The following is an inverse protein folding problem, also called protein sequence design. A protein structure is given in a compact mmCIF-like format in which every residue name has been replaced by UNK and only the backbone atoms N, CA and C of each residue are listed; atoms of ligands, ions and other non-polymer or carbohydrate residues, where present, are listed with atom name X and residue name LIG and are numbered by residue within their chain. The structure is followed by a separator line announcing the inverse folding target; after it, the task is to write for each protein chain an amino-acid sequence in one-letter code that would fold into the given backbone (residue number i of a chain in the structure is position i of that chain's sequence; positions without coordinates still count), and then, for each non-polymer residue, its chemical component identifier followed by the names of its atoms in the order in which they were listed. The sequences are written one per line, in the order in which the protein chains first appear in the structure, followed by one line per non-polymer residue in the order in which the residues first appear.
data_IF_438086070355
#
_entry.id   IF_438086070355
#
_cell.length_a   1.000
_cell.length_b   1.000
_cell.length_c   1.000
_cell.angle_alpha   90.00
_cell.angle_beta   90.00
_cell.angle_gamma   90.00
#
_symmetry.space_group_name_H-M   'P 1'
#
loop_
_entity.id
_entity.type
_entity.pdbx_description
1 polymer ?
#
# COMPACT_ATOMS: atom_id res chain seq x y z
N UNK A 1 5.69 37.89 65.40
CA UNK A 1 4.61 37.44 64.52
C UNK A 1 4.03 37.57 62.94
N UNK A 2 4.99 37.30 61.95
CA UNK A 2 5.77 37.35 60.61
C UNK A 2 4.23 35.93 59.89
N UNK A 3 3.07 36.67 59.04
CA UNK A 3 2.62 35.77 58.15
C UNK A 3 2.74 35.76 56.96
N UNK A 4 3.72 34.54 56.57
CA UNK A 4 4.04 34.29 55.24
C UNK A 4 2.50 34.64 54.17
N UNK A 5 2.10 35.19 52.94
CA UNK A 5 1.20 34.72 51.58
C UNK A 5 2.47 34.03 51.17
N UNK A 6 1.77 32.75 50.28
CA UNK A 6 2.42 31.83 49.58
C UNK A 6 0.95 32.05 48.70
N UNK A 7 1.90 32.76 47.33
CA UNK A 7 1.17 32.94 45.93
C UNK A 7 1.34 31.87 45.32
N UNK A 8 0.29 31.05 44.87
CA UNK A 8 0.21 30.18 44.14
C UNK A 8 0.63 30.54 42.35
N UNK A 9 1.70 30.01 42.05
CA UNK A 9 1.67 30.73 40.18
C UNK A 9 1.43 29.40 40.32
N UNK A 10 0.21 29.96 38.61
CA UNK A 10 -0.41 28.53 38.09
C UNK A 10 0.47 28.20 36.79
N UNK A 11 1.33 28.07 36.58
CA UNK A 11 2.08 27.55 35.42
C UNK A 11 1.14 26.71 34.49
N UNK A 12 1.37 27.48 33.31
CA UNK A 12 1.54 27.41 31.65
C UNK A 12 1.62 25.68 31.88
N UNK A 13 0.74 25.75 30.77
CA UNK A 13 0.43 24.60 29.72
C UNK A 13 1.83 24.59 29.22
N UNK A 14 1.78 23.38 29.24
CA UNK A 14 3.41 22.24 28.55
C UNK A 14 2.92 21.72 27.21
N UNK A 15 3.03 22.50 26.33
CA UNK A 15 3.23 21.59 25.21
C UNK A 15 4.29 20.59 24.73
N UNK A 16 3.50 19.32 25.38
CA UNK A 16 4.08 17.79 24.94
C UNK A 16 4.23 17.38 23.66
N UNK A 17 5.36 18.12 23.13
CA UNK A 17 5.63 17.64 21.87
C UNK A 17 5.94 15.45 22.22
N UNK A 18 4.61 15.34 21.62
CA UNK A 18 4.95 13.55 21.65
C UNK A 18 5.23 12.84 21.10
N UNK A 19 6.85 12.53 21.25
CA UNK A 19 7.49 12.26 19.88
C UNK A 19 6.73 10.65 19.63
N UNK A 20 6.48 10.68 18.10
CA UNK A 20 6.06 9.45 17.31
C UNK A 20 4.47 9.20 17.17
N UNK A 21 3.77 9.34 16.62
CA UNK A 21 2.86 8.55 16.04
C UNK A 21 1.57 8.32 15.95
N UNK A 22 1.15 8.96 16.97
CA UNK A 22 -0.46 9.63 17.30
C UNK A 22 -0.54 11.56 16.61
N UNK A 23 -1.34 11.21 15.55
CA UNK A 23 -1.58 12.53 15.05
C UNK A 23 -3.35 12.77 15.76
N UNK A 24 -3.27 13.99 16.46
CA UNK A 24 -4.43 14.39 17.14
C UNK A 24 -5.02 15.70 16.36
N UNK A 25 -6.24 15.31 15.91
CA UNK A 25 -6.70 15.92 14.71
C UNK A 25 -8.03 17.35 15.68
N UNK A 26 -7.86 18.35 15.86
CA UNK A 26 -8.57 18.85 16.97
C UNK A 26 -9.29 19.86 16.01
N UNK A 27 -10.74 19.49 16.96
CA UNK A 27 -11.58 20.45 15.50
C UNK A 27 -12.27 21.74 16.39
N UNK A 28 -12.71 23.04 16.34
CA UNK A 28 -13.57 24.15 16.91
C UNK A 28 -14.27 23.78 18.03
N UNK A 29 -15.26 22.16 17.49
CA UNK A 29 -15.84 21.70 18.92
C UNK A 29 -14.91 21.09 20.17
N UNK A 30 -15.64 20.51 20.91
CA UNK A 30 -14.96 20.16 22.00
C UNK A 30 -14.73 18.60 21.92
N UNK A 31 -15.02 18.39 20.29
CA UNK A 31 -14.45 16.55 20.10
C UNK A 31 -12.99 16.63 19.72
N UNK A 32 -12.46 15.80 19.48
CA UNK A 32 -10.84 15.28 19.59
C UNK A 32 -11.17 14.27 18.39
N UNK A 33 -10.93 14.45 17.63
CA UNK A 33 -10.29 12.99 16.20
C UNK A 33 -9.36 12.88 16.68
N UNK A 34 -9.32 11.38 16.94
CA UNK A 34 -7.96 10.53 17.22
C UNK A 34 -7.74 9.89 16.33
N UNK A 35 -6.44 9.78 15.10
CA UNK A 35 -6.31 8.67 13.89
C UNK A 35 -4.50 8.35 14.51
N UNK A 36 -4.84 6.80 14.29
CA UNK A 36 -3.11 6.52 14.51
C UNK A 36 -2.85 5.75 13.38
N UNK A 37 -1.29 6.23 13.32
CA UNK A 37 -0.34 5.78 11.96
C UNK A 37 -0.44 4.48 12.18
N UNK A 38 -0.47 3.32 10.92
CA UNK A 38 0.08 2.11 11.31
C UNK A 38 1.40 2.12 10.75
N UNK A 39 2.24 1.65 11.53
CA UNK A 39 4.21 1.06 10.98
C UNK A 39 4.50 2.57 10.66
N UNK A 40 4.35 3.55 11.57
CA UNK A 40 5.28 4.98 10.56
C UNK A 40 6.79 4.77 10.80
N UNK A 41 7.26 3.55 11.69
CA UNK A 41 8.89 3.67 11.64
C UNK A 41 9.24 2.23 10.69
N UNK A 42 7.73 1.71 10.09
CA UNK A 42 8.80 0.33 9.25
C UNK A 42 10.52 0.65 8.10
N UNK A 43 10.94 -0.12 8.39
CA UNK A 43 12.13 -0.04 7.67
C UNK A 43 11.39 -0.46 6.33
N UNK A 44 11.56 -0.23 5.27
CA UNK A 44 11.33 0.15 3.86
C UNK A 44 12.22 -0.99 3.48
N UNK A 45 13.84 -0.75 3.67
CA UNK A 45 14.81 -1.80 3.05
C UNK A 45 14.26 -3.04 3.38
N UNK A 46 13.80 -3.96 4.19
CA UNK A 46 13.23 -4.84 4.87
C UNK A 46 11.80 -5.63 4.13
N UNK A 47 11.46 -4.98 3.17
CA UNK A 47 10.53 -4.98 2.40
C UNK A 47 10.61 -6.40 1.13
N UNK A 48 11.90 -6.25 0.76
CA UNK A 48 12.47 -7.24 -0.22
C UNK A 48 12.69 -8.30 0.18
N UNK A 49 12.45 -9.67 -0.20
CA UNK A 49 12.80 -11.14 0.48
C UNK A 49 14.03 -11.27 -0.13
N UNK A 50 14.63 -12.14 0.87
CA UNK A 50 16.11 -12.66 0.13
C UNK A 50 16.12 -13.23 -1.54
N UNK A 51 17.36 -13.12 -2.34
CA UNK A 51 17.24 -13.67 -3.60
C UNK A 51 16.55 -15.29 -3.78
N UNK A 52 16.01 -15.17 -4.45
CA UNK A 52 15.03 -16.90 -4.95
C UNK A 52 16.23 -17.34 -5.96
N UNK A 53 16.44 -18.69 -5.42
CA UNK A 53 17.34 -19.59 -7.02
C UNK A 53 16.95 -19.65 -8.04
N UNK A 54 17.42 -19.78 -9.37
CA UNK A 54 16.69 -20.43 -10.40
C UNK A 54 16.45 -21.52 -10.62
N UNK A 55 15.00 -21.94 -11.24
CA UNK A 55 15.00 -23.36 -11.23
C UNK A 55 15.47 -23.98 -12.15
N UNK A 56 15.69 -25.11 -11.72
CA UNK A 56 16.60 -26.22 -12.44
C UNK A 56 16.00 -25.77 -14.42
N UNK A 57 17.12 -25.40 -14.85
CA UNK A 57 17.09 -25.44 -16.29
C UNK A 57 16.11 -24.47 -16.74
N UNK A 58 15.76 -23.33 -16.23
CA UNK A 58 14.91 -22.32 -16.48
C UNK A 58 15.70 -20.81 -16.37
N UNK A 59 15.22 -20.31 -17.51
CA UNK A 59 15.81 -18.61 -17.92
C UNK A 59 16.26 -18.34 -16.10
N UNK A 60 17.37 -17.50 -16.48
CA UNK A 60 18.04 -16.58 -15.50
C UNK A 60 18.45 -15.10 -15.54
N UNK A 61 17.72 -14.38 -16.01
CA UNK A 61 18.01 -13.04 -16.40
C UNK A 61 18.99 -12.32 -15.53
N UNK A 62 19.89 -11.80 -15.77
CA UNK A 62 20.64 -11.20 -14.79
C UNK A 62 20.25 -8.96 -15.35
N UNK A 63 19.87 -8.75 -15.74
CA UNK A 63 19.46 -7.57 -16.81
C UNK A 63 18.16 -7.27 -16.84
N UNK A 64 17.20 -7.31 -15.93
CA UNK A 64 16.12 -7.10 -16.15
C UNK A 64 15.58 -5.19 -16.31
N UNK A 65 14.56 -4.66 -17.77
CA UNK A 65 14.33 -4.11 -17.41
C UNK A 65 12.79 -4.17 -17.26
N UNK A 66 12.34 -3.01 -16.71
CA UNK A 66 10.92 -3.46 -16.21
C UNK A 66 9.98 -1.88 -16.62
N UNK A 67 9.18 -1.76 -17.56
CA UNK A 67 8.16 -1.25 -18.31
C UNK A 67 6.78 -0.98 -18.05
N UNK A 68 6.57 -1.59 -16.61
CA UNK A 68 5.34 -0.92 -15.93
C UNK A 68 6.09 -0.94 -14.18
N UNK A 69 6.23 -0.04 -13.83
CA UNK A 69 6.60 0.00 -12.39
C UNK A 69 6.30 -1.40 -11.41
N UNK A 70 4.76 -1.46 -11.06
CA UNK A 70 3.83 -1.87 -10.76
C UNK A 70 4.11 -3.68 -10.96
N UNK A 71 5.23 -3.98 -11.43
CA UNK A 71 6.08 -5.07 -11.65
C UNK A 71 6.97 -5.15 -10.78
N UNK A 72 7.35 -4.10 -10.08
CA UNK A 72 8.72 -4.16 -9.73
C UNK A 72 8.54 -4.75 -8.27
N UNK A 73 6.71 -4.83 -7.62
CA UNK A 73 6.72 -5.54 -6.58
C UNK A 73 6.84 -7.05 -6.53
N UNK A 74 6.91 -8.05 -7.90
CA UNK A 74 6.82 -9.22 -7.73
C UNK A 74 8.60 -9.50 -7.79
N UNK A 75 9.37 -8.57 -8.12
CA UNK A 75 10.66 -8.56 -8.29
C UNK A 75 11.10 -8.64 -7.13
N UNK A 76 10.70 -7.42 -6.08
CA UNK A 76 10.85 -7.40 -4.80
C UNK A 76 10.60 -8.10 -3.83
N UNK A 77 9.26 -9.10 -4.06
CA UNK A 77 9.36 -10.38 -3.60
C UNK A 77 10.02 -11.39 -3.86
N UNK A 78 10.44 -11.80 -5.33
CA UNK A 78 11.44 -12.77 -5.29
C UNK A 78 12.99 -12.49 -4.91
N UNK A 79 13.28 -10.93 -4.45
CA UNK A 79 14.96 -10.62 -3.98
C UNK A 79 16.11 -10.62 -5.27
N UNK A 80 14.75 -10.09 -6.39
CA UNK A 80 15.52 -9.52 -7.81
C UNK A 80 15.94 -8.77 -8.04
N UNK A 81 15.36 -7.50 -7.37
CA UNK A 81 15.92 -5.84 -7.25
C UNK A 81 16.94 -5.44 -7.93
N UNK A 82 17.79 -6.41 -7.29
CA UNK A 82 19.47 -5.87 -7.71
C UNK A 82 19.82 -6.64 -9.39
N UNK A 83 19.03 -6.71 -9.65
CA UNK A 83 18.87 -7.49 -11.41
C UNK A 83 18.38 -6.44 -12.58
N UNK A 84 17.46 -5.09 -11.58
CA UNK A 84 16.71 -4.18 -12.26
C UNK A 84 17.84 -3.13 -13.11
N UNK A 85 17.60 -3.34 -13.82
CA UNK A 85 19.04 -1.67 -14.80
C UNK A 85 17.86 -1.10 -15.27
N UNK A 86 16.36 -1.04 -15.31
CA UNK A 86 16.11 0.03 -15.50
C UNK A 86 14.36 0.16 -15.30
N UNK A 87 13.87 1.13 -14.80
CA UNK A 87 12.32 1.54 -15.00
C UNK A 87 11.53 1.84 -15.40
N UNK A 88 10.45 2.15 -15.66
CA UNK A 88 9.31 3.45 -16.19
C UNK A 88 8.66 4.07 -15.13
N UNK A 89 8.15 4.90 -14.67
CA UNK A 89 7.56 5.62 -13.64
C UNK A 89 6.19 5.78 -13.75
N UNK A 90 5.45 6.11 -12.93
CA UNK A 90 4.32 6.60 -13.11
C UNK A 90 3.96 7.51 -11.87
N UNK A 91 3.68 9.41 -12.48
CA UNK A 91 3.25 9.90 -11.61
C UNK A 91 5.07 10.38 -11.51
N UNK A 92 5.62 10.19 -11.87
CA UNK A 92 7.56 10.71 -11.95
C UNK A 92 8.15 10.14 -11.38
N UNK A 93 7.87 9.43 -9.91
CA UNK A 93 8.67 8.31 -9.03
C UNK A 93 8.14 6.72 -9.49
N UNK A 94 9.12 6.09 -8.62
CA UNK A 94 9.07 4.89 -8.02
C UNK A 94 8.96 4.63 -6.81
N UNK A 95 8.31 3.40 -6.38
CA UNK A 95 7.34 3.00 -5.06
C UNK A 95 8.27 3.17 -4.08
N UNK A 96 8.15 3.47 -2.81
CA UNK A 96 9.04 4.04 -1.75
C UNK A 96 8.67 2.93 -0.52
N UNK A 97 7.85 2.04 -1.09
CA UNK A 97 7.70 1.18 -0.03
C UNK A 97 8.52 -0.46 -0.01
N UNK A 98 9.61 -0.07 -1.31
CA UNK A 98 9.93 -1.59 -1.12
C UNK A 98 11.70 -0.80 -0.95
N UNK A 99 11.77 0.18 -0.29
CA UNK A 99 13.07 0.36 0.28
C UNK A 99 13.90 1.28 -0.91
N UNK A 100 15.17 1.61 -0.80
CA UNK A 100 15.96 2.72 -1.22
C UNK A 100 16.37 2.07 -2.27
N UNK A 101 16.98 0.82 -2.44
CA UNK A 101 17.42 -0.11 -4.07
C UNK A 101 16.28 -0.34 -4.83
N UNK A 102 14.62 0.09 -4.62
CA UNK A 102 14.03 0.34 -5.95
C UNK A 102 13.40 1.54 -6.35
N UNK A 103 13.60 2.31 -5.49
CA UNK A 103 13.16 4.07 -5.12
C UNK A 103 14.37 4.40 -6.32
N UNK A 104 15.30 4.06 -6.02
CA UNK A 104 16.60 4.89 -6.58
C UNK A 104 17.35 4.39 -8.13
N UNK A 105 16.15 3.30 -8.44
CA UNK A 105 16.44 2.88 -9.71
C UNK A 105 16.55 3.66 -10.72
N UNK A 106 17.61 3.46 -11.88
CA UNK A 106 17.56 4.33 -13.45
C UNK A 106 16.14 4.59 -13.83
N UNK A 107 15.54 5.54 -13.99
CA UNK A 107 14.18 5.55 -14.77
C UNK A 107 14.03 5.95 -16.10
N UNK A 108 13.48 5.35 -17.11
CA UNK A 108 13.54 5.60 -18.18
C UNK A 108 12.48 6.25 -18.96
N UNK A 109 11.72 7.57 -18.32
CA UNK A 109 10.52 8.32 -18.28
C UNK A 109 9.36 7.11 -17.53
N UNK A 110 8.46 7.95 -18.08
CA UNK A 110 6.73 7.53 -17.55
C UNK A 110 6.13 6.58 -18.70
N UNK A 111 5.42 5.49 -18.02
CA UNK A 111 4.81 3.75 -18.31
C UNK A 111 4.63 4.22 -19.97
N UNK A 112 3.64 5.16 -19.66
CA UNK A 112 3.03 5.63 -21.38
C UNK A 112 3.74 6.12 -21.97
N UNK A 113 4.91 7.12 -22.05
CA UNK A 113 5.69 7.23 -22.92
C UNK A 113 7.40 6.91 -22.40
N UNK A 114 7.70 5.76 -22.47
CA UNK A 114 9.37 5.30 -22.14
C UNK A 114 10.31 6.00 -23.29
N UNK A 115 11.59 6.33 -22.55
CA UNK A 115 12.58 6.40 -23.49
C UNK A 115 13.16 5.64 -23.89
N UNK A 116 13.16 4.93 -25.37
CA UNK A 116 13.65 4.20 -25.64
C UNK A 116 15.16 3.49 -26.15
N UNK A 117 15.38 4.98 -26.54
CA UNK A 117 17.12 5.29 -26.59
C UNK A 117 17.91 5.12 -24.97
N UNK A 118 17.12 5.16 -23.88
CA UNK A 118 17.79 4.64 -22.60
C UNK A 118 17.27 3.40 -21.90
N UNK A 119 16.49 2.88 -22.72
CA UNK A 119 16.18 1.08 -22.32
C UNK A 119 17.09 0.79 -23.07
N UNK A 120 17.20 1.31 -23.93
CA UNK A 120 18.12 0.50 -25.18
C UNK A 120 19.69 0.28 -24.85
N UNK A 121 19.61 1.71 -24.28
CA UNK A 121 21.31 1.82 -23.51
C UNK A 121 21.10 1.21 -22.09
N UNK A 122 20.49 0.44 -21.51
CA UNK A 122 20.18 -0.57 -20.44
C UNK A 122 20.58 -1.78 -20.33
N UNK A 123 20.95 -1.89 -21.80
CA UNK A 123 21.21 -3.52 -22.41
C UNK A 123 20.59 -4.26 -21.73
N UNK A 124 19.69 -5.07 -21.41
CA UNK A 124 18.39 -5.80 -20.80
C UNK A 124 18.71 -7.17 -21.43
N UNK A 125 18.69 -8.30 -20.58
CA UNK A 125 18.43 -9.29 -21.21
C UNK A 125 16.82 -9.94 -20.93
N UNK A 126 16.41 -9.64 -20.53
CA UNK A 126 15.07 -9.69 -20.14
C UNK A 126 13.82 -8.25 -20.18
N UNK A 127 12.38 -8.03 -20.24
CA UNK A 127 11.89 -6.49 -20.73
C UNK A 127 10.77 -7.73 -20.44
N UNK A 128 10.17 -6.69 -18.60
CA UNK A 128 8.65 -7.16 -18.26
C UNK A 128 7.71 -6.21 -18.95
N UNK A 129 6.78 -5.96 -19.10
CA UNK A 129 5.76 -4.98 -19.78
C UNK A 129 4.57 -5.56 -19.26
N UNK A 130 3.41 -4.54 -19.05
CA UNK A 130 1.77 -4.87 -18.91
C UNK A 130 1.45 -4.48 -20.19
N UNK A 131 0.57 -5.51 -20.97
CA UNK A 131 -0.20 -5.18 -22.34
C UNK A 131 0.83 -4.84 -23.07
N UNK A 132 0.04 -3.88 -23.92
CA UNK A 132 1.32 -3.44 -25.62
C UNK A 132 2.27 -2.57 -24.46
N UNK A 133 3.11 -2.66 -25.45
CA UNK A 133 4.46 -1.55 -24.92
C UNK A 133 5.38 -1.01 -25.93
N UNK A 134 5.54 0.38 -26.42
CA UNK A 134 6.51 0.97 -27.25
C UNK A 134 7.86 0.52 -27.02
N UNK A 135 8.15 -0.26 -26.20
CA UNK A 135 9.40 -1.17 -26.01
C UNK A 135 9.42 -2.34 -26.58
N UNK A 136 8.23 -2.95 -26.71
CA UNK A 136 8.19 -4.52 -27.46
C UNK A 136 8.94 -4.13 -28.93
N UNK A 137 8.32 -3.59 -29.81
CA UNK A 137 8.94 -3.74 -31.00
C UNK A 137 10.53 -2.76 -31.30
N UNK A 138 10.89 -1.75 -30.00
CA UNK A 138 12.09 -1.34 -30.31
C UNK A 138 13.21 -2.66 -29.83
N UNK A 139 13.34 -3.49 -28.92
CA UNK A 139 14.25 -3.99 -28.14
C UNK A 139 15.20 -5.30 -29.05
N UNK A 140 14.80 -5.06 -29.98
CA UNK A 140 15.45 -5.81 -31.08
C UNK A 140 15.17 -7.94 -30.47
N UNK A 141 15.93 -8.05 -30.37
CA UNK A 141 16.24 -9.39 -30.13
C UNK A 141 16.24 -9.68 -28.39
N UNK A 142 15.99 -8.92 -27.64
CA UNK A 142 15.44 -9.01 -26.18
C UNK A 142 15.02 -9.33 -26.03
N UNK A 143 14.50 -10.34 -25.15
CA UNK A 143 12.94 -11.15 -24.69
C UNK A 143 12.38 -10.50 -24.03
N UNK A 144 10.93 -9.83 -24.83
CA UNK A 144 10.22 -8.94 -23.88
C UNK A 144 8.84 -9.82 -23.51
N UNK A 145 8.47 -10.02 -22.01
CA UNK A 145 7.49 -10.74 -22.09
C UNK A 145 6.62 -10.18 -21.31
N UNK A 146 4.71 -9.77 -21.77
CA UNK A 146 3.94 -9.41 -21.44
C UNK A 146 3.49 -9.96 -20.21
N UNK A 147 2.85 -9.30 -19.00
CA UNK A 147 2.25 -9.77 -18.29
C UNK A 147 0.87 -8.93 -17.75
N UNK A 148 -0.17 -9.75 -18.47
CA UNK A 148 -1.64 -9.66 -18.52
C UNK A 148 -1.76 -8.62 -17.16
N UNK A 149 -2.22 -7.24 -17.08
CA UNK A 149 -2.94 -6.40 -16.34
C UNK A 149 -4.26 -6.59 -15.60
N UNK A 150 -5.08 -7.47 -16.42
CA UNK A 150 -6.19 -7.73 -16.35
C UNK A 150 -6.26 -9.07 -15.32
N UNK A 151 -5.82 -10.02 -14.87
CA UNK A 151 -4.96 -10.96 -14.53
C UNK A 151 -5.41 -10.35 -12.66
N UNK A 152 -6.01 -11.25 -11.55
CA UNK A 152 -5.38 -10.99 -10.57
C UNK A 152 -4.07 -11.32 -9.65
N UNK A 153 -3.71 -10.35 -8.66
CA UNK A 153 -2.53 -10.13 -8.08
C UNK A 153 -1.48 -11.21 -8.07
N UNK A 154 -2.24 -12.35 -8.00
CA UNK A 154 -1.30 -13.58 -7.32
C UNK A 154 -1.24 -14.03 -8.72
N UNK A 155 -1.73 -14.20 -9.54
CA UNK A 155 -1.65 -14.62 -11.17
C UNK A 155 -0.36 -13.87 -11.66
N UNK A 156 -0.86 -12.22 -11.57
CA UNK A 156 0.31 -11.86 -12.16
C UNK A 156 1.65 -11.67 -11.25
N UNK A 157 1.83 -11.87 -10.09
CA UNK A 157 3.18 -12.42 -9.68
C UNK A 157 3.20 -13.93 -10.32
N UNK A 158 2.63 -14.96 -10.41
CA UNK A 158 3.11 -15.95 -10.85
C UNK A 158 3.78 -15.94 -12.12
N UNK A 159 2.88 -14.82 -12.92
CA UNK A 159 3.51 -14.82 -14.53
C UNK A 159 4.84 -14.18 -14.32
N UNK A 160 4.89 -13.08 -13.35
CA UNK A 160 6.74 -12.71 -13.26
C UNK A 160 7.78 -13.72 -12.85
N UNK A 161 7.06 -14.65 -11.68
CA UNK A 161 8.11 -15.75 -11.04
C UNK A 161 8.49 -16.49 -12.63
N UNK A 162 7.36 -16.72 -13.63
CA UNK A 162 7.59 -18.20 -14.51
C UNK A 162 8.92 -17.27 -15.57
N UNK A 163 8.32 -16.09 -15.87
CA UNK A 163 9.27 -15.45 -16.74
C UNK A 163 10.61 -15.15 -16.34
N UNK A 164 10.45 -15.18 -14.95
CA UNK A 164 12.32 -14.91 -14.26
C UNK A 164 12.85 -16.20 -13.82
N UNK A 165 11.98 -17.55 -14.66
CA UNK A 165 12.89 -18.76 -13.93
C UNK A 165 12.50 -19.34 -12.22
N UNK A 166 11.53 -18.72 -11.51
CA UNK A 166 11.32 -18.47 -10.13
C UNK A 166 10.15 -19.08 -10.06
N UNK A 167 9.32 -19.55 -10.86
CA UNK A 167 7.90 -20.60 -10.57
C UNK A 167 7.72 -21.55 -8.94
N UNK A 168 8.95 -22.12 -8.96
CA UNK A 168 9.26 -22.74 -7.87
C UNK A 168 8.81 -22.24 -6.68
N UNK A 169 9.81 -20.97 -6.41
CA UNK A 169 9.75 -19.86 -5.42
C UNK A 169 8.89 -19.47 -5.34
N UNK A 170 8.17 -18.88 -6.51
CA UNK A 170 6.87 -18.11 -6.53
C UNK A 170 5.99 -18.74 -5.73
N UNK A 171 5.72 -20.19 -6.33
CA UNK A 171 4.63 -20.83 -5.67
C UNK A 171 5.26 -20.69 -4.18
N UNK A 172 5.82 -21.27 -3.01
CA UNK A 172 6.46 -21.36 -2.41
C UNK A 172 6.10 -20.03 -1.15
N UNK A 173 6.24 -19.06 -2.21
CA UNK A 173 6.10 -17.70 -1.11
C UNK A 173 4.21 -17.39 -1.45
N UNK A 174 3.85 -17.17 -2.25
CA UNK A 174 1.97 -17.46 -1.98
C UNK A 174 1.81 -18.17 -1.60
N UNK A 175 1.95 -19.54 -1.22
CA UNK A 175 1.74 -20.73 0.26
C UNK A 175 2.18 -19.98 1.29
N UNK A 176 3.37 -19.25 1.19
CA UNK A 176 4.12 -18.62 2.69
C UNK A 176 3.04 -17.53 3.08
N UNK A 177 2.43 -16.82 2.32
CA UNK A 177 1.24 -15.32 2.66
C UNK A 177 -0.03 -16.24 2.81
N UNK A 178 -0.26 -17.32 1.75
CA UNK A 178 -1.45 -17.92 2.23
C UNK A 178 -1.88 -18.27 3.68
N UNK A 179 -0.54 -19.22 4.04
CA UNK A 179 -0.55 -19.18 5.16
C UNK A 179 -0.30 -18.62 6.54
N UNK A 180 0.39 -17.46 6.04
CA UNK A 180 0.61 -16.35 7.12
C UNK A 180 -0.77 -15.76 7.19
N UNK A 181 -1.52 -15.38 5.91
CA UNK A 181 -3.02 -14.37 6.48
C UNK A 181 -3.75 -15.44 6.86
N UNK A 182 -3.70 -17.02 7.15
CA UNK A 182 -4.61 -17.41 7.72
C UNK A 182 -4.21 -17.67 9.19
N UNK A 183 -3.44 -17.57 9.19
CA UNK A 183 -2.72 -17.21 10.99
C UNK A 183 -3.07 -15.78 11.52
N UNK A 184 -3.07 -15.27 10.87
CA UNK A 184 -3.04 -14.10 10.88
C UNK A 184 -4.84 -13.78 11.62
N UNK A 185 -6.07 -14.19 10.59
CA UNK A 185 -6.99 -14.37 10.64
C UNK A 185 -7.74 -15.25 12.21
N UNK A 186 -6.78 -15.97 12.25
CA UNK A 186 -7.73 -17.24 13.35
C UNK A 186 -7.14 -16.54 14.36
N UNK A 187 -5.81 -15.38 14.83
CA UNK A 187 -5.40 -14.86 16.08
C UNK A 187 -6.08 -13.99 16.52
N UNK A 188 -6.87 -13.40 15.46
CA UNK A 188 -7.45 -11.59 15.88
C UNK A 188 -8.39 -12.05 15.71
N UNK A 189 -9.09 -13.11 15.22
CA UNK A 189 -10.68 -13.62 15.33
C UNK A 189 -11.30 -12.91 13.77
N UNK A 190 -10.32 -13.07 12.46
CA UNK A 190 -11.01 -12.10 12.05
C UNK A 190 -12.50 -11.63 11.32
N UNK A 191 -13.03 -12.70 10.98
CA UNK A 191 -14.58 -13.10 11.15
C UNK A 191 -15.18 -12.77 11.83
N UNK A 192 -14.92 -11.89 12.89
CA UNK A 192 -16.21 -11.25 13.39
C UNK A 192 -15.89 -9.91 13.59
N UNK A 193 -14.90 -9.34 12.90
CA UNK A 193 -14.41 -7.84 12.54
C UNK A 193 -14.79 -7.32 11.21
N UNK A 194 -15.59 -5.72 11.00
CA UNK A 194 -15.41 -5.53 9.95
C UNK A 194 -14.78 -4.12 9.57
N UNK A 195 -13.89 -3.99 8.79
CA UNK A 195 -13.04 -3.09 7.87
C UNK A 195 -13.71 -2.32 6.93
N UNK A 196 -13.45 -1.35 7.22
CA UNK A 196 -13.88 -0.45 6.12
C UNK A 196 -12.75 0.68 5.59
N UNK A 197 -12.76 0.74 4.15
CA UNK A 197 -11.73 0.84 3.54
C UNK A 197 -11.74 2.30 2.98
N UNK A 198 -11.24 3.45 3.45
CA UNK A 198 -11.37 4.75 3.08
C UNK A 198 -10.27 5.23 2.18
N UNK A 199 -10.47 6.13 1.52
CA UNK A 199 -9.20 6.58 0.49
C UNK A 199 -10.07 7.87 0.12
N UNK A 200 -9.20 9.10 0.86
CA UNK A 200 -9.24 10.72 0.19
C UNK A 200 -8.57 10.97 -1.13
N UNK A 201 -8.83 11.07 -1.94
CA UNK A 201 -8.01 11.95 -3.27
C UNK A 201 -8.89 13.78 -3.26
N UNK A 202 -8.64 13.83 -4.25
CA UNK A 202 -8.47 15.66 -4.48
C UNK A 202 -9.95 15.84 -4.92
N UNK A 203 -10.50 16.45 -3.43
CA UNK A 203 -12.05 16.79 -3.10
C UNK A 203 -12.97 15.88 -3.68
N UNK A 204 -12.48 14.16 -3.44
CA UNK A 204 -13.52 13.59 -3.38
C UNK A 204 -12.98 12.31 -1.89
N UNK A 205 -14.05 11.60 -1.52
CA UNK A 205 -14.22 10.56 -1.08
C UNK A 205 -14.54 9.26 -0.88
N UNK A 206 -13.07 8.27 -0.96
CA UNK A 206 -13.61 7.02 -2.03
C UNK A 206 -13.82 5.55 -0.79
N UNK A 207 -15.05 5.02 -0.83
CA UNK A 207 -15.20 3.78 -0.44
C UNK A 207 -14.82 2.88 -1.16
N UNK A 208 -13.02 2.08 -0.89
CA UNK A 208 -13.27 1.16 -1.84
C UNK A 208 -14.21 -0.51 -2.03
N UNK A 209 -14.41 -0.75 -2.89
CA UNK A 209 -15.25 -1.60 -2.97
C UNK A 209 -14.47 -3.63 -3.30
N UNK A 210 -14.43 -4.50 -3.28
CA UNK A 210 -14.09 -6.14 -2.87
C UNK A 210 -12.98 -6.28 -4.13
N UNK A 211 -13.21 -5.43 -4.90
CA UNK A 211 -12.01 -5.53 -6.18
C UNK A 211 -10.63 -4.68 -5.91
N UNK A 212 -11.15 -3.63 -5.22
CA UNK A 212 -9.56 -3.11 -4.56
C UNK A 212 -8.92 -3.65 -4.05
N UNK A 213 -7.38 -3.90 -4.11
CA UNK A 213 -6.39 -4.95 -3.28
C UNK A 213 -6.10 -5.43 -2.26
N UNK A 214 -6.60 -4.07 -1.31
CA UNK A 214 -5.91 -4.16 0.08
C UNK A 214 -7.47 -4.68 0.69
N UNK A 215 -8.40 -5.01 -0.19
CA UNK A 215 -10.37 -5.51 0.22
C UNK A 215 -9.81 -6.73 0.13
N UNK A 216 -8.96 -7.42 -1.26
CA UNK A 216 -8.85 -8.67 -1.32
C UNK A 216 -7.80 -9.20 -0.28
N UNK A 217 -6.72 -8.25 -0.04
CA UNK A 217 -6.04 -8.72 1.51
C UNK A 217 -6.66 -9.11 2.57
N UNK A 218 -7.92 -8.36 3.04
CA UNK A 218 -8.52 -8.34 4.01
C UNK A 218 -9.47 -9.82 3.65
N UNK A 219 -9.86 -9.85 2.61
CA UNK A 219 -10.55 -11.00 2.19
C UNK A 219 -9.80 -12.62 2.70
N UNK A 220 -8.19 -12.53 2.55
CA UNK A 220 -7.28 -13.68 2.49
C UNK A 220 -7.23 -13.97 3.89
N UNK A 221 -7.32 -12.66 4.62
CA UNK A 221 -7.35 -12.57 6.73
C UNK A 221 -8.88 -13.05 7.20
N UNK A 222 -9.89 -13.10 6.19
CA UNK A 222 -10.95 -13.17 6.66
C UNK A 222 -11.88 -12.30 7.30
N UNK A 223 -11.22 -10.76 7.17
CA UNK A 223 -11.78 -9.51 8.01
C UNK A 223 -12.72 -9.69 6.95
N UNK A 224 -13.81 -9.13 7.43
CA UNK A 224 -15.13 -9.07 6.67
C UNK A 224 -15.41 -7.59 6.45
N UNK A 225 -16.34 -6.88 5.25
CA UNK A 225 -16.46 -5.82 5.08
C UNK A 225 -17.98 -5.30 5.38
N UNK A 226 -17.81 -4.18 5.82
CA UNK A 226 -19.07 -3.83 5.81
C UNK A 226 -20.41 -3.81 5.17
N UNK A 227 -21.81 -3.65 5.17
CA UNK A 227 -22.84 -4.78 4.18
C UNK A 227 -22.70 -3.31 3.12
N UNK A 228 -22.75 -2.28 3.45
CA UNK A 228 -22.62 -1.24 2.07
C UNK A 228 -20.67 -0.73 1.13
N UNK A 229 -20.00 -2.11 1.83
CA UNK A 229 -19.12 -1.97 0.73
C UNK A 229 -19.04 -3.36 0.48
N UNK A 230 -19.99 -4.05 0.05
CA UNK A 230 -19.69 -5.78 -0.63
C UNK A 230 -19.73 -5.43 -2.32
N UNK A 231 -20.01 -4.34 -2.91
CA UNK A 231 -19.69 -4.64 -4.40
C UNK A 231 -18.41 -4.14 -4.94
N UNK A 232 -18.20 -5.07 -5.87
CA UNK A 232 -16.73 -4.98 -6.74
C UNK A 232 -16.60 -3.53 -6.84
N UNK A 233 -17.24 -2.59 -7.00
CA UNK A 233 -16.68 -0.98 -7.52
C UNK A 233 -16.14 -0.18 -6.64
N UNK A 234 -15.77 0.58 -6.39
CA UNK A 234 -15.34 1.82 -5.62
C UNK A 234 -16.85 2.80 -5.11
N UNK A 235 -17.44 3.31 -4.24
CA UNK A 235 -18.07 4.08 -4.41
C UNK A 235 -17.80 5.49 -3.42
N UNK A 236 -18.32 6.89 -4.36
CA UNK A 236 -17.64 8.02 -3.93
C UNK A 236 -18.68 8.63 -2.59
N UNK A 237 -18.24 8.99 -1.66
CA UNK A 237 -19.23 9.35 -0.37
C UNK A 237 -19.36 11.09 -0.41
N UNK A 238 -20.96 10.83 -0.36
CA UNK A 238 -21.16 12.79 -0.40
C UNK A 238 -22.11 12.41 1.51
N UNK A 239 -22.72 13.76 1.73
CA UNK A 239 -23.15 14.17 2.57
C UNK A 239 -24.96 12.85 3.41
N UNK A 240 -24.70 12.53 1.89
CA UNK A 240 -26.10 11.30 1.72
C UNK A 240 -26.16 9.98 2.05
N UNK A 241 -24.75 9.56 1.96
CA UNK A 241 -24.54 8.43 1.77
C UNK A 241 -23.57 8.05 3.06
N UNK A 242 -22.39 9.30 3.58
CA UNK A 242 -21.44 9.38 4.53
C UNK A 242 -21.20 7.84 5.47
N UNK A 243 -22.35 7.51 5.95
CA UNK A 243 -22.31 6.05 6.47
C UNK A 243 -21.89 4.95 6.64
N UNK A 244 -21.80 5.10 4.95
CA UNK A 244 -21.01 3.52 4.37
C UNK A 244 -19.73 3.38 4.52
N UNK A 245 -19.36 4.61 4.68
CA UNK A 245 -17.74 4.86 5.09
C UNK A 245 -17.50 4.39 6.99
N UNK A 246 -18.42 3.97 7.34
CA UNK A 246 -18.25 3.82 8.99
C UNK A 246 -17.72 1.62 8.65
N UNK A 247 -17.31 1.63 9.87
CA UNK A 247 -17.11 0.05 10.22
C UNK A 247 -16.84 -0.38 12.03
N UNK A 248 -16.40 -1.67 11.72
CA UNK A 248 -15.41 -1.71 13.46
C UNK A 248 -14.36 -1.04 13.95
N UNK A 249 -13.64 -1.12 12.24
CA UNK A 249 -12.10 -0.23 12.19
C UNK A 249 -12.66 0.57 10.76
N UNK A 250 -11.74 1.61 10.51
CA UNK A 250 -11.56 2.56 9.40
C UNK A 250 -10.22 2.58 9.08
N UNK A 251 -9.89 1.94 7.98
CA UNK A 251 -8.93 2.18 7.30
C UNK A 251 -8.48 3.08 6.17
N UNK A 252 -7.75 4.78 6.68
CA UNK A 252 -7.62 5.44 5.96
C UNK A 252 -6.14 6.04 5.39
N UNK A 253 -6.58 6.53 3.71
CA UNK A 253 -5.17 6.80 3.16
C UNK A 253 -5.50 7.82 2.97
N UNK A 254 -4.46 8.51 2.18
CA UNK A 254 -4.40 9.76 0.91
C UNK A 254 -3.53 9.81 0.29
N UNK A 255 -4.36 10.08 -1.11
CA UNK A 255 -3.79 9.98 -2.32
C UNK A 255 -2.94 12.02 -2.41
N UNK A 256 -1.96 11.88 -1.67
CA UNK A 256 -0.70 12.73 -1.88
C UNK A 256 -1.69 13.86 -1.69
N UNK A 257 -0.41 15.40 -1.35
CA UNK A 257 -1.03 16.49 -0.51
C UNK A 257 -2.39 16.53 -0.62
N UNK A 258 -3.34 16.74 -1.69
CA UNK A 258 -4.30 17.21 -2.05
C UNK A 258 -5.35 16.32 -1.33
N UNK A 259 -5.18 14.94 -1.50
CA UNK A 259 -6.06 13.94 -0.95
C UNK A 259 -6.17 14.75 1.14
N UNK A 260 -4.76 14.48 1.37
CA UNK A 260 -4.49 14.82 2.80
C UNK A 260 -5.25 16.05 3.39
N UNK A 261 -5.31 17.54 2.66
CA UNK A 261 -5.63 18.12 3.34
C UNK A 261 -7.29 18.27 3.61
N UNK A 262 -7.85 17.56 1.98
CA UNK A 262 -9.45 17.15 2.32
C UNK A 262 -9.67 15.99 3.30
N UNK A 263 -9.27 15.17 2.61
CA UNK A 263 -9.41 14.43 4.42
C UNK A 263 -9.54 14.80 5.38
N UNK A 264 -8.53 14.98 5.89
CA UNK A 264 -8.45 16.12 7.04
C UNK A 264 -9.50 17.09 7.48
N UNK A 265 -10.26 17.89 6.66
CA UNK A 265 -11.39 18.73 6.88
C UNK A 265 -12.59 17.31 6.85
N UNK A 266 -12.23 16.64 6.16
CA UNK A 266 -13.81 15.67 6.34
C UNK A 266 -13.35 14.80 7.70
N UNK A 267 -12.61 14.20 8.43
CA UNK A 267 -12.42 14.19 9.85
C UNK A 267 -12.89 15.22 10.45
N UNK A 268 -12.46 16.01 9.98
CA UNK A 268 -12.77 16.98 11.33
C UNK A 268 -14.50 17.42 11.38
N UNK A 269 -15.49 17.49 10.34
CA UNK A 269 -16.44 17.32 10.05
C UNK A 269 -17.38 16.29 11.01
N UNK A 270 -18.69 17.48 11.51
CA UNK A 270 -19.61 16.58 12.55
C UNK A 270 -19.86 15.21 12.68
N UNK A 271 -20.20 15.13 10.77
CA UNK A 271 -20.56 13.87 10.14
C UNK A 271 -19.70 12.76 10.47
N UNK A 272 -18.38 12.91 10.03
CA UNK A 272 -17.19 12.31 10.44
C UNK A 272 -17.28 11.66 11.65
N UNK A 273 -17.75 12.52 12.56
CA UNK A 273 -17.25 12.24 14.12
C UNK A 273 -18.37 11.83 14.74
N UNK A 274 -19.30 12.34 14.11
CA UNK A 274 -20.52 11.15 14.80
C UNK A 274 -20.50 9.35 14.27
N UNK A 275 -20.17 9.15 13.49
CA UNK A 275 -19.58 7.98 12.84
C UNK A 275 -19.34 7.16 14.35
N UNK A 276 -19.37 5.22 13.95
CA UNK A 276 -19.01 4.24 15.21
C UNK A 276 -17.67 4.58 15.24
N UNK A 277 -16.88 4.08 14.22
CA UNK A 277 -14.89 3.97 14.32
C UNK A 277 -14.63 5.04 14.77
N UNK A 278 -14.79 6.48 14.48
CA UNK A 278 -14.18 7.94 14.99
C UNK A 278 -14.40 7.65 16.10
N UNK A 279 -15.58 7.77 16.79
CA UNK A 279 -16.02 7.68 18.33
C UNK A 279 -15.17 6.57 19.08
N UNK A 280 -15.09 5.31 18.55
CA UNK A 280 -14.37 4.67 19.55
C UNK A 280 -12.66 4.55 18.99
N UNK A 281 -12.36 5.41 18.48
CA UNK A 281 -10.83 6.06 18.11
C UNK A 281 -10.29 4.68 17.27
N UNK A 282 -11.31 4.32 16.66
CA UNK A 282 -10.68 3.26 15.44
C UNK A 282 -10.18 3.92 14.16
N UNK A 283 -10.12 4.37 14.06
CA UNK A 283 -9.27 5.52 12.46
C UNK A 283 -8.13 4.95 12.71
N UNK A 284 -7.71 4.41 11.22
CA UNK A 284 -6.10 4.02 11.07
C UNK A 284 -5.77 4.67 9.99
N UNK A 285 -4.57 5.74 10.20
CA UNK A 285 -4.09 5.95 8.67
C UNK A 285 -3.19 5.16 8.07
N UNK A 286 -2.85 4.82 7.22
CA UNK A 286 -2.00 3.92 5.81
C UNK A 286 -1.78 4.51 5.18
N UNK A 287 -0.63 3.70 4.39
CA UNK A 287 0.84 4.66 3.71
C UNK A 287 -0.61 3.94 2.37
N UNK A 288 -0.96 5.09 1.25
CA UNK A 288 -1.42 4.80 -0.04
C UNK A 288 -0.75 3.93 -1.39
N UNK A 289 0.69 4.39 -1.45
CA UNK A 289 1.65 3.48 -2.04
C UNK A 289 1.32 1.96 -2.04
N UNK A 290 0.88 1.57 -0.91
CA UNK A 290 1.22 0.05 -0.17
C UNK A 290 -0.20 -0.48 -0.59
N UNK A 291 -1.32 0.05 0.20
CA UNK A 291 -2.80 -0.23 0.43
C UNK A 291 -3.62 -0.16 -0.31
N UNK A 292 -3.33 1.21 -1.84
CA UNK A 292 -4.46 1.66 -2.63
C UNK A 292 -3.84 1.73 -3.96
N UNK A 293 -2.82 1.60 -4.04
CA UNK A 293 -1.45 2.57 -5.40
C UNK A 293 -0.86 0.76 -5.99
N UNK A 294 -0.35 -0.11 -5.00
CA UNK A 294 0.44 -1.09 -4.97
C UNK A 294 -1.22 -2.38 -5.66
N UNK A 295 0.22 -3.52 -5.56
CA UNK A 295 -1.10 -4.76 -5.91
C UNK A 295 -0.26 -5.97 -6.29
N UNK A 296 0.86 -6.36 -5.67
CA UNK A 296 1.62 -7.81 -5.88
C UNK A 296 2.22 -8.05 -4.15
N UNK A 297 2.67 -9.51 -4.29
CA UNK A 297 2.89 -10.07 -3.16
C UNK A 297 3.51 -9.26 -1.95
N UNK A 298 4.62 -8.29 -2.00
CA UNK A 298 5.60 -7.84 -1.11
C UNK A 298 4.30 -6.55 -0.60
N UNK A 299 3.59 -5.79 -1.32
CA UNK A 299 2.99 -5.03 -0.74
C UNK A 299 1.68 -5.74 0.21
N UNK A 300 1.12 -6.77 -0.30
CA UNK A 300 0.48 -7.74 0.97
C UNK A 300 0.59 -8.31 1.92
N UNK A 301 1.82 -8.48 1.82
CA UNK A 301 2.67 -9.03 3.50
C UNK A 301 2.70 -7.59 4.20
N UNK A 302 3.26 -6.46 3.36
CA UNK A 302 3.11 -5.53 4.65
C UNK A 302 1.73 -4.89 4.82
N UNK A 303 0.77 -5.28 4.04
CA UNK A 303 -1.15 -5.53 4.62
C UNK A 303 -1.27 -6.02 5.49
N UNK A 304 -1.08 -7.61 5.29
CA UNK A 304 -0.85 -8.53 6.25
C UNK A 304 -0.40 -8.13 7.60
N UNK A 305 1.38 -7.89 7.44
CA UNK A 305 1.51 -6.94 9.53
C UNK A 305 0.67 -5.81 9.83
N UNK A 306 0.31 -5.02 8.87
CA UNK A 306 -0.27 -3.94 9.14
C UNK A 306 -1.87 -4.39 10.12
N UNK A 307 -2.26 -5.26 9.17
CA UNK A 307 -3.72 -5.94 10.05
C UNK A 307 -2.95 -6.37 11.44
N UNK A 308 -2.42 -7.66 11.38
CA UNK A 308 -1.72 -8.19 12.54
C UNK A 308 -1.89 -7.54 13.51
N UNK A 309 -0.58 -5.87 13.50
CA UNK A 309 -0.44 -4.94 14.50
C UNK A 309 -1.69 -3.82 14.54
N UNK A 310 -2.58 -3.82 14.12
CA UNK A 310 -3.61 -3.10 14.33
C UNK A 310 -4.83 -3.71 14.91
N UNK A 311 -4.98 -5.03 14.76
CA UNK A 311 -6.24 -5.66 15.17
C UNK A 311 -5.78 -6.62 16.48
N UNK A 312 -4.68 -6.46 16.59
CA UNK A 312 -4.46 -7.37 18.10
C UNK A 312 -4.47 -6.94 19.22
#
# INVERSE_FOLDING_TARGET
MLAALVSATVSGCIDSEVPGGEGTITTTTTRIASVDLVDPKRDTNLTCQPTAGADPGAPDPQRILVADPNLLDALCALGLQSRVVASTTVGGSLPTFMGEQVHDLPTIGEKARPDVAMATAANPDLVLTTGDSPLADAMGSTEVVPIDPAQDWEKRFSAVAAAVGRTGAGEERLQAYRNGSKAVGDRIGARYSQASLVRFAKDSEIVEGTDAFAAQVLTDIGVQRPPGQREPDATVIDDKNFEIADGDVVYVSFQGAAGEKYGTSVMESDRWLDMGAPSWRRVLIVADDVWYSAGGLSAANVVLGNVRDSLN
#
